data_IF_650107676481
#
_entry.id   IF_650107676481
#
_cell.length_a   1.000
_cell.length_b   1.000
_cell.length_c   1.000
_cell.angle_alpha   90.00
_cell.angle_beta   90.00
_cell.angle_gamma   90.00
#
_symmetry.space_group_name_H-M   'P 1'
#
loop_
_entity.id
_entity.type
_entity.pdbx_description
1 polymer ?
#
# COMPACT_ATOMS: atom_id res chain seq x y z
N UNK A 1 14.97 13.99 24.39
CA UNK A 1 13.72 13.45 23.84
C UNK A 1 13.89 11.13 23.98
N UNK A 2 12.92 10.72 24.10
CA UNK A 2 13.31 9.77 23.34
C UNK A 2 12.91 9.15 22.05
N UNK A 3 13.78 8.76 21.52
CA UNK A 3 14.05 8.13 20.11
C UNK A 3 12.19 6.91 19.74
N UNK A 4 11.93 7.24 18.17
CA UNK A 4 11.23 5.94 18.13
C UNK A 4 11.78 4.60 18.12
N UNK A 5 13.13 4.27 17.89
CA UNK A 5 13.86 3.44 18.00
C UNK A 5 13.71 2.67 19.51
N UNK A 6 13.79 3.75 20.44
CA UNK A 6 13.82 3.35 22.07
C UNK A 6 12.64 2.84 22.13
N UNK A 7 11.76 3.97 21.79
CA UNK A 7 9.93 3.12 22.31
C UNK A 7 9.79 2.17 21.82
N UNK A 8 10.41 1.36 20.55
CA UNK A 8 9.87 0.35 19.63
C UNK A 8 10.15 -0.53 20.60
N UNK A 9 11.37 -0.45 20.85
CA UNK A 9 12.52 -1.64 21.80
C UNK A 9 12.11 -1.57 23.36
N UNK A 10 11.17 -0.77 23.46
CA UNK A 10 10.68 -0.97 25.14
C UNK A 10 9.27 -1.51 24.77
N UNK A 11 9.00 -1.66 23.72
CA UNK A 11 7.08 -1.98 23.28
C UNK A 11 6.06 -0.62 23.48
N UNK A 12 6.59 0.38 23.80
CA UNK A 12 5.87 1.83 24.14
C UNK A 12 4.84 2.36 23.01
N UNK A 13 3.67 2.26 23.04
CA UNK A 13 3.32 2.90 21.94
C UNK A 13 3.49 3.99 21.31
N UNK A 14 3.73 4.09 19.89
CA UNK A 14 3.31 4.37 18.46
C UNK A 14 2.31 5.42 18.27
N UNK A 15 1.01 5.38 18.98
CA UNK A 15 0.12 6.05 18.45
C UNK A 15 0.12 7.39 18.33
N UNK A 16 0.85 8.07 19.39
CA UNK A 16 0.72 9.74 19.29
C UNK A 16 1.68 10.09 17.98
N UNK A 17 2.15 9.05 17.01
CA UNK A 17 2.47 9.42 15.87
C UNK A 17 1.90 9.69 14.64
N UNK A 18 0.19 8.77 14.73
CA UNK A 18 -0.90 8.76 14.02
C UNK A 18 -0.20 7.93 12.26
N UNK A 19 0.58 7.13 13.16
CA UNK A 19 0.73 6.02 11.87
C UNK A 19 -0.09 5.60 10.85
N UNK A 20 0.14 5.70 9.75
CA UNK A 20 -0.72 5.38 8.35
C UNK A 20 0.05 3.96 7.37
N UNK A 21 -0.33 3.10 7.67
CA UNK A 21 -0.03 1.87 6.83
C UNK A 21 -0.72 2.10 5.70
N UNK A 22 -0.23 2.51 4.48
CA UNK A 22 -0.65 2.24 3.25
C UNK A 22 -0.84 0.76 2.54
N UNK A 23 -0.12 -0.12 2.66
CA UNK A 23 -0.72 -1.96 2.38
C UNK A 23 -0.60 -2.96 3.39
N UNK A 24 -1.79 -3.27 3.24
CA UNK A 24 -2.82 -4.19 4.03
C UNK A 24 -3.47 -5.00 3.62
N UNK A 25 -3.90 -6.34 3.69
CA UNK A 25 -4.61 -7.26 2.77
C UNK A 25 -5.10 -8.50 4.26
N UNK A 26 -6.86 -8.07 3.82
CA UNK A 26 -7.45 -9.45 4.20
C UNK A 26 -7.56 -10.51 3.97
N UNK A 27 -7.05 -11.46 4.26
CA UNK A 27 -6.75 -13.08 3.91
C UNK A 27 -7.06 -13.99 4.83
N UNK A 28 -8.35 -14.50 4.23
CA UNK A 28 -8.40 -16.10 5.48
C UNK A 28 -7.65 -17.14 5.78
N UNK A 29 -6.51 -17.49 4.67
CA UNK A 29 -5.80 -18.15 5.01
C UNK A 29 -4.31 -17.90 6.17
N UNK A 30 -4.10 -16.78 6.33
CA UNK A 30 -3.66 -15.83 7.24
C UNK A 30 -3.94 -15.50 8.66
N UNK A 31 -4.72 -16.16 8.50
CA UNK A 31 -5.61 -15.89 10.21
C UNK A 31 -5.41 -16.90 11.01
N UNK A 32 -5.88 -17.42 12.32
CA UNK A 32 -6.07 -18.39 13.40
C UNK A 32 -7.65 -19.14 12.39
N UNK A 33 -8.08 -20.15 12.42
CA UNK A 33 -8.94 -20.82 12.21
C UNK A 33 -10.65 -20.32 12.63
N UNK A 34 -11.42 -19.35 12.24
CA UNK A 34 -12.11 -19.25 12.53
C UNK A 34 -12.24 -17.59 13.10
N UNK A 35 -11.23 -17.04 12.91
CA UNK A 35 -10.91 -15.66 13.34
C UNK A 35 -11.52 -14.33 11.94
N UNK A 36 -11.74 -13.45 12.23
CA UNK A 36 -11.91 -12.37 11.32
C UNK A 36 -10.80 -12.18 10.59
N UNK A 37 -10.54 -11.52 9.69
CA UNK A 37 -9.41 -11.15 9.84
C UNK A 37 -9.12 -9.29 9.62
N UNK A 38 -10.19 -8.89 9.82
CA UNK A 38 -10.26 -7.58 9.99
C UNK A 38 -10.40 -7.29 11.64
N UNK A 39 -10.87 -8.02 12.13
CA UNK A 39 -10.37 -8.58 13.69
C UNK A 39 -8.96 -8.04 14.01
N UNK A 40 -8.45 -9.15 13.47
CA UNK A 40 -7.27 -10.08 13.59
C UNK A 40 -6.22 -8.47 13.19
N UNK A 41 -6.67 -7.62 11.88
CA UNK A 41 -5.86 -6.85 11.57
C UNK A 41 -5.89 -5.70 12.01
N UNK A 42 -7.23 -5.32 12.79
CA UNK A 42 -7.38 -3.77 13.85
C UNK A 42 -6.51 -4.36 15.55
N UNK A 43 -6.54 -5.38 15.88
CA UNK A 43 -5.59 -5.54 16.87
C UNK A 43 -3.95 -5.57 16.61
N UNK A 44 -3.27 -5.74 15.33
CA UNK A 44 -1.83 -5.97 15.22
C UNK A 44 -1.61 -4.30 15.31
N UNK A 45 -3.00 -3.71 14.74
CA UNK A 45 -2.69 -2.23 14.40
C UNK A 45 -2.77 -1.28 16.10
N UNK A 46 -3.75 -2.29 16.46
CA UNK A 46 -3.69 -1.54 18.22
C UNK A 46 -2.19 -1.47 19.00
N UNK A 47 -1.97 -2.87 18.60
CA UNK A 47 -0.51 -3.49 19.62
C UNK A 47 0.64 -2.48 18.91
N UNK A 48 0.29 -2.38 17.63
CA UNK A 48 1.73 -1.28 16.42
C UNK A 48 1.20 -0.04 16.86
N UNK A 49 0.36 0.97 17.48
CA UNK A 49 0.14 2.04 17.57
C UNK A 49 -0.39 2.70 15.72
N UNK A 50 -0.79 1.96 15.06
CA UNK A 50 -0.99 2.31 13.79
C UNK A 50 -2.64 2.51 13.98
N UNK A 51 -2.88 3.96 13.49
CA UNK A 51 -3.92 5.12 13.11
C UNK A 51 -4.98 4.44 12.52
N UNK A 52 -4.25 4.21 10.87
CA UNK A 52 -5.35 3.79 9.38
C UNK A 52 -4.47 3.55 8.84
N UNK A 53 -5.09 1.76 8.17
CA UNK A 53 -5.04 1.05 7.33
C UNK A 53 -5.25 1.47 5.78
N UNK A 54 -4.66 1.05 4.69
CA UNK A 54 -5.14 1.21 3.50
C UNK A 54 -5.13 -0.33 3.00
N UNK A 55 -6.90 -1.19 2.84
CA UNK A 55 -6.45 -2.42 2.59
C UNK A 55 -6.83 -3.28 1.55
N UNK A 56 -6.66 -3.92 1.09
CA UNK A 56 -7.24 -4.77 -0.16
C UNK A 56 -7.47 -6.07 0.84
N UNK A 57 -8.85 -6.82 -0.05
CA UNK A 57 -9.25 -8.10 0.07
C UNK A 57 -8.48 -8.80 -0.81
N UNK A 58 -8.26 -10.15 -0.55
CA UNK A 58 -7.73 -11.33 -1.12
C UNK A 58 -7.64 -12.11 -0.77
N UNK A 59 -9.28 -12.62 -0.04
CA UNK A 59 -9.96 -14.08 0.24
C UNK A 59 -10.22 -14.23 -1.35
N UNK A 60 -9.85 -15.64 -1.47
CA UNK A 60 -10.35 -16.54 -2.39
C UNK A 60 -9.13 -16.65 -3.59
N UNK A 61 -7.82 -16.35 -3.24
CA UNK A 61 -6.96 -16.02 -3.94
C UNK A 61 -6.31 -15.10 -5.27
N UNK A 62 -8.19 -13.61 -4.84
CA UNK A 62 -7.71 -12.91 -5.43
C UNK A 62 -9.03 -12.84 -7.09
N UNK A 63 -9.19 -14.19 -7.16
CA UNK A 63 -9.95 -14.55 -8.14
C UNK A 63 -11.34 -13.92 -8.12
N UNK A 64 -12.30 -13.59 -7.47
CA UNK A 64 -13.14 -12.92 -7.36
C UNK A 64 -13.21 -11.52 -6.65
N UNK A 65 -13.52 -10.98 -7.80
CA UNK A 65 -12.91 -8.97 -7.72
C UNK A 65 -14.32 -8.75 -6.58
N UNK A 66 -15.68 -8.70 -7.33
CA UNK A 66 -16.75 -7.94 -6.06
C UNK A 66 -16.77 -9.02 -5.08
N UNK A 67 -16.45 -10.38 -4.66
CA UNK A 67 -16.17 -10.58 -3.36
C UNK A 67 -15.37 -10.50 -2.61
N UNK A 68 -14.14 -9.92 -2.91
CA UNK A 68 -13.00 -9.61 -2.36
C UNK A 68 -13.47 -7.95 -1.97
N UNK A 69 -14.32 -7.34 -2.48
CA UNK A 69 -14.29 -5.90 -2.22
C UNK A 69 -15.24 -5.93 -1.92
N UNK A 70 -16.79 -6.64 -1.69
CA UNK A 70 -17.73 -6.70 -0.53
C UNK A 70 -17.20 -7.30 0.75
N UNK A 71 -16.31 -8.13 0.53
CA UNK A 71 -15.83 -8.17 2.22
C UNK A 71 -14.97 -7.15 2.79
N UNK A 72 -13.88 -6.58 1.70
CA UNK A 72 -13.48 -4.74 2.59
C UNK A 72 -14.49 -3.99 2.92
N UNK A 73 -15.46 -3.64 2.06
CA UNK A 73 -16.22 -3.02 2.25
C UNK A 73 -17.69 -3.19 3.96
N UNK A 74 -17.76 -4.31 3.95
CA UNK A 74 -18.00 -5.04 5.36
C UNK A 74 -17.03 -4.21 6.33
N UNK A 75 -15.49 -4.61 6.56
CA UNK A 75 -14.69 -4.34 7.08
C UNK A 75 -14.54 -3.13 7.72
N UNK A 76 -14.57 -1.98 6.49
CA UNK A 76 -14.88 -0.60 6.45
C UNK A 76 -15.79 -0.35 7.32
N UNK A 77 -17.24 -0.84 7.48
CA UNK A 77 -18.19 -0.57 8.03
C UNK A 77 -18.14 -0.69 9.55
N UNK A 78 -17.66 -2.28 9.97
CA UNK A 78 -16.81 -2.37 10.84
C UNK A 78 -16.27 -1.31 11.79
N UNK A 79 -14.93 -1.00 10.97
CA UNK A 79 -13.91 -0.61 11.63
C UNK A 79 -14.19 1.12 10.58
N UNK A 80 -15.11 2.01 10.76
CA UNK A 80 -14.96 3.61 10.17
C UNK A 80 -13.85 4.18 10.46
N UNK A 81 -13.39 4.77 9.63
CA UNK A 81 -12.03 5.51 10.00
C UNK A 81 -10.65 5.16 10.24
N UNK A 82 -10.81 3.39 10.84
CA UNK A 82 -9.40 2.75 11.02
C UNK A 82 -9.17 1.79 9.86
N UNK A 83 -10.02 1.66 8.94
CA UNK A 83 -9.96 0.80 7.67
C UNK A 83 -10.30 1.77 6.58
N UNK A 84 -9.60 1.92 5.62
CA UNK A 84 -9.86 2.88 4.41
C UNK A 84 -9.55 1.42 3.23
N UNK A 85 -10.17 1.41 2.35
CA UNK A 85 -10.40 0.56 1.10
C UNK A 85 -9.62 0.46 0.35
N UNK A 86 -8.86 -0.43 -0.68
CA UNK A 86 -8.30 -0.32 -1.88
C UNK A 86 -9.39 -1.19 -2.44
N UNK A 87 -10.16 -0.43 -3.96
CA UNK A 87 -10.25 -1.35 -4.86
C UNK A 87 -9.53 -2.51 -5.59
N UNK A 88 -10.23 -3.80 -5.13
CA UNK A 88 -8.89 -4.61 -5.72
C UNK A 88 -9.65 -5.29 -7.15
N UNK A 89 -8.96 -5.09 -8.29
CA UNK A 89 -9.05 -5.34 -9.36
C UNK A 89 -8.31 -6.60 -10.23
N UNK A 90 -9.41 -7.52 -10.38
CA UNK A 90 -9.53 -8.62 -11.43
C UNK A 90 -9.25 -7.79 -13.17
N UNK A 91 -8.21 -8.03 -14.13
CA UNK A 91 -8.18 -7.38 -15.13
C UNK A 91 -9.21 -8.27 -16.30
N UNK A 92 -10.62 -8.72 -16.13
CA UNK A 92 -11.41 -8.62 -16.78
C UNK A 92 -12.16 -8.30 -17.94
N UNK A 93 -13.56 -8.05 -17.63
CA UNK A 93 -14.52 -7.72 -18.66
C UNK A 93 -13.91 -5.88 -18.26
N UNK A 94 -13.69 -4.78 -19.23
CA UNK A 94 -13.39 -3.59 -18.83
C UNK A 94 -14.61 -2.58 -18.23
N UNK A 95 -15.99 -3.30 -18.84
CA UNK A 95 -16.94 -2.41 -18.73
C UNK A 95 -17.44 -2.86 -16.88
N UNK A 96 -17.12 -4.55 -16.64
CA UNK A 96 -17.08 -4.67 -15.25
C UNK A 96 -16.29 -4.06 -13.99
N UNK A 97 -14.89 -3.97 -14.97
CA UNK A 97 -13.90 -3.22 -13.67
C UNK A 97 -14.14 -2.09 -13.77
N UNK A 98 -15.02 -1.27 -14.58
CA UNK A 98 -15.54 0.31 -14.42
C UNK A 98 -16.72 0.06 -13.34
N UNK A 99 -17.55 -0.64 -13.74
CA UNK A 99 -18.74 -0.48 -13.06
C UNK A 99 -17.88 -0.64 -11.79
N UNK A 100 -17.84 -1.73 -11.02
CA UNK A 100 -16.83 -2.05 -9.73
C UNK A 100 -16.24 -1.13 -8.94
N UNK A 101 -15.03 -0.21 -9.86
CA UNK A 101 -14.53 0.66 -9.79
C UNK A 101 -15.57 1.99 -8.87
N UNK A 102 -16.31 2.48 -10.14
CA UNK A 102 -17.57 3.48 -9.48
C UNK A 102 -18.03 3.20 -8.40
N UNK A 103 -18.68 1.97 -8.25
CA UNK A 103 -19.36 1.40 -7.29
C UNK A 103 -18.42 1.47 -5.99
N UNK A 104 -17.90 0.94 -5.74
CA UNK A 104 -16.53 0.80 -4.66
C UNK A 104 -16.52 2.66 -3.97
N UNK A 105 -15.62 3.51 -4.90
CA UNK A 105 -15.42 4.74 -4.64
C UNK A 105 -16.58 5.24 -4.18
N UNK A 106 -17.58 4.81 -4.70
CA UNK A 106 -19.54 5.46 -3.64
C UNK A 106 -19.20 5.05 -2.38
N UNK A 107 -18.75 3.90 -2.36
CA UNK A 107 -19.07 3.59 -0.74
C UNK A 107 -17.80 4.19 -0.29
N UNK A 108 -16.78 5.05 -0.33
CA UNK A 108 -16.03 5.52 0.74
C UNK A 108 -14.71 4.92 0.48
N UNK A 109 -14.36 3.87 -0.84
CA UNK A 109 -13.26 3.49 -0.85
C UNK A 109 -12.07 4.57 -1.57
N UNK A 110 -10.44 4.54 -1.25
CA UNK A 110 -10.12 5.53 -1.37
C UNK A 110 -8.83 5.32 -2.76
N UNK A 111 -8.61 4.20 -2.95
CA UNK A 111 -7.53 3.90 -3.58
C UNK A 111 -7.84 2.37 -4.28
N UNK A 112 -6.77 2.10 -5.29
CA UNK A 112 -6.92 1.01 -6.37
C UNK A 112 -5.63 -0.04 -5.75
N UNK A 113 -5.98 -1.29 -5.98
CA UNK A 113 -4.91 -2.40 -5.47
C UNK A 113 -4.97 -3.07 -6.77
N UNK A 114 -4.11 -3.08 -7.32
CA UNK A 114 -3.48 -4.40 -8.41
C UNK A 114 -2.67 -5.37 -8.40
N UNK A 115 -2.82 -6.32 -8.89
CA UNK A 115 -1.35 -7.67 -9.02
C UNK A 115 -0.85 -8.06 -10.27
N UNK A 116 -0.06 -8.36 -10.63
CA UNK A 116 0.51 -9.03 -11.96
C UNK A 116 0.21 -10.38 -11.20
N UNK A 117 -0.63 -11.04 -11.87
CA UNK A 117 -0.75 -12.32 -11.63
C UNK A 117 -1.36 -12.70 -13.32
N UNK A 118 -0.68 -14.65 -12.87
CA UNK A 118 -1.07 -14.86 -14.40
C UNK A 118 -0.89 -14.48 -15.36
N UNK A 119 0.16 -13.73 -16.07
CA UNK A 119 0.73 -13.22 -17.35
C UNK A 119 -0.31 -12.00 -17.69
N UNK A 120 -0.90 -11.53 -16.98
CA UNK A 120 -1.40 -9.92 -16.97
C UNK A 120 -0.56 -8.86 -16.54
N UNK A 121 -0.14 -7.91 -17.21
CA UNK A 121 1.15 -6.92 -17.28
C UNK A 121 0.13 -6.00 -17.37
N UNK A 122 0.89 -4.95 -15.92
CA UNK A 122 -0.23 -3.77 -15.49
C UNK A 122 -0.71 -3.20 -16.97
N UNK A 123 0.07 -3.14 -18.27
CA UNK A 123 -0.29 -2.63 -19.65
C UNK A 123 -1.71 -3.27 -20.14
N UNK A 124 -2.36 -4.24 -19.43
CA UNK A 124 -3.51 -5.01 -19.80
C UNK A 124 -4.87 -3.98 -20.19
N UNK A 125 -5.01 -4.32 -21.45
CA UNK A 125 -6.32 -3.83 -21.19
C UNK A 125 -7.09 -3.70 -20.42
N UNK A 126 -7.48 -4.40 -19.74
CA UNK A 126 -8.68 -4.82 -18.95
C UNK A 126 -8.18 -4.16 -17.46
N UNK A 127 -7.13 -3.63 -17.17
CA UNK A 127 -6.83 -2.33 -16.37
C UNK A 127 -7.29 -1.34 -16.65
N UNK A 128 -7.36 -0.64 -17.99
CA UNK A 128 -7.25 0.86 -18.57
C UNK A 128 -8.82 1.82 -17.84
N UNK A 129 -9.78 0.91 -17.41
CA UNK A 129 -10.83 1.94 -16.79
C UNK A 129 -10.68 2.07 -15.53
N UNK A 130 -9.71 1.41 -14.77
CA UNK A 130 -9.51 1.59 -13.65
C UNK A 130 -8.34 2.90 -12.97
N UNK A 131 -7.21 2.57 -14.65
CA UNK A 131 -6.56 3.92 -14.26
C UNK A 131 -7.12 5.16 -15.24
N UNK A 132 -7.68 4.97 -15.90
CA UNK A 132 -8.61 6.36 -16.25
C UNK A 132 -9.43 6.56 -15.41
N UNK A 133 -10.23 6.13 -14.45
CA UNK A 133 -10.59 6.89 -12.89
C UNK A 133 -9.44 7.00 -11.85
N UNK A 134 -8.45 6.36 -11.76
CA UNK A 134 -7.69 6.60 -11.06
C UNK A 134 -6.79 7.98 -11.52
N UNK A 135 -6.71 8.41 -12.59
CA UNK A 135 -6.20 9.42 -13.54
C UNK A 135 -7.05 10.63 -13.23
N UNK A 136 -8.13 10.17 -12.99
CA UNK A 136 -9.44 11.50 -13.10
C UNK A 136 -9.43 12.06 -11.69
N UNK A 137 -9.45 10.83 -10.49
CA UNK A 137 -9.30 11.40 -9.17
C UNK A 137 -7.82 11.73 -8.25
N UNK A 138 -6.87 11.26 -8.97
CA UNK A 138 -5.50 11.03 -8.70
C UNK A 138 -5.77 10.52 -7.38
N UNK A 139 -5.95 9.40 -7.27
CA UNK A 139 -6.07 8.17 -6.48
C UNK A 139 -4.90 7.05 -6.56
N UNK A 140 -4.45 6.70 -5.30
CA UNK A 140 -3.17 6.06 -5.12
C UNK A 140 -3.59 4.91 -5.64
N UNK A 141 -2.82 4.38 -6.44
CA UNK A 141 -2.67 2.85 -7.17
C UNK A 141 -1.65 2.10 -6.70
N UNK A 142 -1.80 1.37 -5.75
CA UNK A 142 -0.88 0.04 -5.11
C UNK A 142 -0.36 -1.09 -6.13
N UNK A 143 0.64 -1.01 -6.90
CA UNK A 143 0.81 -1.55 -7.79
C UNK A 143 1.86 -3.15 -7.03
N UNK A 144 1.44 -4.05 -7.01
CA UNK A 144 2.95 -5.26 -6.48
C UNK A 144 3.68 -5.71 -7.42
N UNK A 145 4.53 -5.55 -6.64
CA UNK A 145 6.21 -4.97 -7.12
C UNK A 145 7.31 -5.87 -6.82
N UNK A 146 7.00 -7.00 -6.27
CA UNK A 146 8.24 -7.75 -5.85
C UNK A 146 8.01 -9.43 -6.88
N UNK A 147 8.95 -9.53 -6.49
CA UNK A 147 9.35 -11.07 -7.91
C UNK A 147 10.04 -11.21 -9.05
N UNK A 148 11.44 -10.58 -9.35
CA UNK A 148 11.54 -10.45 -10.40
C UNK A 148 11.41 -8.78 -11.06
N UNK A 149 11.21 -8.50 -12.68
CA UNK A 149 10.63 -7.40 -13.07
C UNK A 149 9.45 -7.12 -13.25
N UNK A 150 8.66 -7.71 -12.34
CA UNK A 150 7.11 -7.86 -12.92
C UNK A 150 6.32 -6.19 -11.93
N UNK A 151 6.07 -5.56 -13.45
CA UNK A 151 5.13 -4.57 -13.25
C UNK A 151 5.71 -3.45 -12.81
N UNK A 152 7.25 -3.18 -12.84
CA UNK A 152 7.98 -2.04 -12.76
C UNK A 152 7.92 -1.40 -13.81
N UNK A 153 8.35 -2.01 -15.08
CA UNK A 153 8.85 -1.14 -16.46
C UNK A 153 7.69 -1.21 -16.97
N UNK A 154 6.54 -0.87 -16.65
CA UNK A 154 5.13 -0.77 -17.18
C UNK A 154 4.84 0.65 -16.76
N UNK A 155 5.77 0.68 -15.33
CA UNK A 155 4.85 2.20 -14.74
C UNK A 155 5.08 3.90 -15.49
N UNK A 156 6.94 3.71 -15.85
CA UNK A 156 6.83 4.76 -17.06
C UNK A 156 5.79 4.98 -18.16
N UNK A 157 5.46 3.93 -19.04
CA UNK A 157 4.10 3.99 -20.28
C UNK A 157 3.26 4.38 -19.28
N UNK A 158 2.58 4.15 -17.98
CA UNK A 158 1.23 3.79 -17.67
C UNK A 158 1.27 5.71 -17.02
N UNK A 159 2.48 6.40 -16.40
CA UNK A 159 2.90 7.60 -15.98
C UNK A 159 2.57 8.26 -17.34
N UNK A 160 3.19 8.19 -18.43
CA UNK A 160 2.60 8.86 -20.04
C UNK A 160 1.32 8.99 -20.19
N UNK A 161 0.97 7.83 -20.29
CA UNK A 161 -0.80 7.85 -20.22
C UNK A 161 -1.67 8.87 -19.30
N UNK A 162 -1.02 8.21 -17.56
CA UNK A 162 -2.07 8.60 -16.54
C UNK A 162 -1.22 9.13 -15.91
N UNK A 163 -0.84 10.60 -16.55
CA UNK A 163 -0.23 11.80 -15.06
C UNK A 163 -0.56 11.96 -13.99
N UNK A 164 -2.05 11.76 -13.87
CA UNK A 164 -2.22 12.31 -12.63
C UNK A 164 -2.82 11.13 -11.81
N UNK A 165 -2.41 10.19 -12.29
CA UNK A 165 -1.85 8.51 -11.04
C UNK A 165 -1.21 8.75 -10.02
N UNK A 166 -1.71 8.36 -8.99
CA UNK A 166 -0.23 8.23 -7.61
C UNK A 166 0.15 6.65 -7.84
N UNK A 167 1.39 6.57 -8.01
CA UNK A 167 1.65 4.92 -8.19
C UNK A 167 2.35 4.83 -7.23
N UNK A 168 1.86 3.67 -6.52
CA UNK A 168 2.33 3.24 -5.08
C UNK A 168 3.14 1.69 -5.54
N UNK A 169 4.33 1.91 -5.13
CA UNK A 169 5.31 0.49 -6.04
C UNK A 169 6.04 0.24 -4.84
N UNK A 170 5.20 -0.79 -4.23
CA UNK A 170 5.28 -2.05 -3.33
C UNK A 170 6.40 -2.42 -2.86
N UNK A 171 7.14 -3.11 -2.31
CA UNK A 171 8.38 -3.99 -1.80
C UNK A 171 9.25 -3.00 -2.37
N UNK A 172 9.48 -2.02 -2.35
CA UNK A 172 10.63 -0.98 -2.62
C UNK A 172 11.62 -1.46 -1.65
N UNK A 173 11.89 -1.95 -0.39
CA UNK A 173 12.52 -2.36 0.08
C UNK A 173 13.24 -3.48 0.07
N UNK A 174 13.14 -4.26 -1.23
CA UNK A 174 12.76 -6.06 -1.34
C UNK A 174 14.29 -5.86 -2.32
N UNK A 175 14.74 -6.90 -2.80
CA UNK A 175 16.06 -6.95 -3.60
C UNK A 175 16.15 -6.22 -5.12
N UNK A 176 15.34 -5.51 -5.24
CA UNK A 176 15.51 -4.59 -6.43
C UNK A 176 14.76 -2.76 -6.07
N UNK A 177 15.90 -2.61 -4.92
CA UNK A 177 15.71 -1.15 -4.59
C UNK A 177 16.30 -0.24 -5.77
N UNK A 178 17.44 -0.68 -6.07
CA UNK A 178 17.87 0.06 -7.59
C UNK A 178 16.75 0.15 -8.67
N UNK A 179 16.46 -0.55 -9.02
CA UNK A 179 15.28 -0.09 -9.87
C UNK A 179 14.09 0.58 -9.54
N UNK A 180 13.78 0.65 -8.14
CA UNK A 180 12.93 1.34 -7.77
C UNK A 180 13.16 2.76 -7.76
N UNK A 181 14.22 3.11 -7.03
CA UNK A 181 15.24 4.11 -7.31
C UNK A 181 14.93 4.58 -8.87
N UNK A 182 15.62 3.97 -9.72
CA UNK A 182 15.12 4.37 -11.11
C UNK A 182 14.23 4.46 -11.68
N UNK A 183 12.63 4.04 -11.39
CA UNK A 183 11.46 4.13 -11.80
C UNK A 183 10.84 5.72 -11.31
N UNK A 184 10.88 5.65 -10.25
CA UNK A 184 11.06 6.74 -9.14
C UNK A 184 11.88 8.20 -9.74
N UNK A 185 12.74 7.96 -10.17
CA UNK A 185 13.82 9.18 -11.18
C UNK A 185 12.87 9.72 -12.44
N UNK A 186 12.21 8.66 -13.11
CA UNK A 186 11.78 8.48 -14.35
C UNK A 186 10.32 9.18 -13.87
N UNK A 187 9.46 8.76 -13.04
CA UNK A 187 7.81 9.03 -12.73
C UNK A 187 7.99 9.65 -11.11
N UNK A 188 7.66 11.27 -11.89
CA UNK A 188 7.49 12.15 -10.56
C UNK A 188 6.17 11.35 -9.46
N UNK A 189 5.14 10.96 -9.78
CA UNK A 189 4.37 10.20 -9.09
C UNK A 189 4.27 9.04 -9.01
N UNK A 190 5.58 8.19 -8.29
CA UNK A 190 5.51 7.30 -8.07
C UNK A 190 6.26 7.05 -6.50
N UNK A 191 5.75 7.03 -5.72
CA UNK A 191 5.27 7.03 -4.50
C UNK A 191 6.10 5.40 -3.92
N UNK A 192 7.50 5.05 -3.51
CA UNK A 192 7.75 4.11 -2.88
C UNK A 192 7.70 3.66 -1.35
N UNK A 193 6.75 2.02 -1.29
CA UNK A 193 5.99 1.63 -0.14
C UNK A 193 6.82 0.48 -0.21
N UNK A 194 7.39 0.56 1.67
CA UNK A 194 8.80 -0.32 2.20
C UNK A 194 8.57 -1.71 2.52
N UNK A 195 7.28 -2.44 2.56
CA UNK A 195 7.08 -3.44 3.01
C UNK A 195 7.65 -4.22 1.83
N UNK A 196 8.15 -5.30 3.16
CA UNK A 196 8.85 -6.70 2.17
C UNK A 196 9.11 -7.32 3.21
N UNK A 197 9.13 -8.98 2.71
CA UNK A 197 9.63 -10.49 3.72
C UNK A 197 11.01 -10.33 3.73
N UNK A 198 11.46 -9.76 2.67
CA UNK A 198 13.18 -10.16 2.28
C UNK A 198 14.04 -8.32 2.33
N UNK A 199 14.36 -7.41 3.41
CA UNK A 199 14.69 -6.53 3.49
C UNK A 199 16.71 -6.90 2.69
N UNK A 200 16.93 -5.96 1.87
CA UNK A 200 18.32 -5.42 1.44
C UNK A 200 18.94 -5.26 2.53
N UNK A 201 19.96 -5.10 3.19
CA UNK A 201 20.98 -4.27 4.39
C UNK A 201 20.79 -3.05 3.67
N UNK A 202 20.45 -1.66 4.74
CA UNK A 202 20.60 -0.72 4.57
C UNK A 202 19.64 -0.38 3.18
N UNK A 203 18.19 -0.84 3.04
CA UNK A 203 17.25 -0.40 1.79
C UNK A 203 16.65 0.98 2.59
N UNK A 204 16.24 1.09 3.47
CA UNK A 204 15.72 2.02 4.01
C UNK A 204 16.58 3.18 3.62
N UNK A 205 17.69 3.43 4.20
CA UNK A 205 18.48 4.63 4.17
C UNK A 205 19.10 4.79 2.64
N UNK A 206 18.51 3.55 1.77
CA UNK A 206 19.42 3.58 0.46
C UNK A 206 18.51 4.71 -0.11
N UNK A 207 17.18 4.45 0.12
CA UNK A 207 15.91 4.80 -0.42
C UNK A 207 15.83 6.44 -0.05
N UNK A 208 16.44 6.61 1.38
CA UNK A 208 16.62 7.82 1.59
C UNK A 208 17.32 8.79 0.94
N UNK A 209 18.54 8.05 0.51
CA UNK A 209 19.56 8.93 -0.14
C UNK A 209 19.63 9.34 -1.50
N UNK A 210 18.22 8.73 -1.80
CA UNK A 210 18.72 8.16 -3.57
C UNK A 210 16.63 8.94 -4.13
N UNK A 211 16.03 9.00 -2.92
CA UNK A 211 15.20 9.65 -3.75
C UNK A 211 14.25 10.77 -2.72
N UNK A 212 12.91 11.72 -3.26
CA UNK A 212 12.66 12.77 -2.38
C UNK A 212 11.91 12.01 -1.50
N UNK A 213 12.08 12.47 0.04
CA UNK A 213 11.76 11.72 1.22
C UNK A 213 10.25 11.68 1.12
N UNK A 214 9.72 12.94 0.57
CA UNK A 214 8.25 12.95 0.21
C UNK A 214 7.12 11.78 -0.20
N UNK A 215 8.68 11.39 -1.16
CA UNK A 215 7.87 10.21 -2.15
C UNK A 215 7.89 8.70 -1.56
N UNK A 216 8.57 8.52 -0.29
CA UNK A 216 8.79 7.34 0.50
C UNK A 216 7.61 7.34 1.48
N UNK A 217 6.73 5.77 1.63
CA UNK A 217 5.96 5.66 2.53
C UNK A 217 5.83 4.35 3.05
N UNK A 218 5.19 4.40 4.44
CA UNK A 218 5.41 3.19 4.84
C UNK A 218 3.66 2.21 4.64
N UNK A 219 4.50 0.78 4.56
CA UNK A 219 3.02 -0.56 4.91
C UNK A 219 3.62 -1.80 5.12
N UNK A 220 2.70 -2.07 6.17
CA UNK A 220 2.68 -3.25 6.65
C UNK A 220 2.95 -4.78 5.84
N UNK A 221 1.93 -4.79 4.90
CA UNK A 221 1.70 -6.14 4.26
C UNK A 221 0.86 -7.02 5.03
N UNK A 222 0.40 -6.64 5.86
CA UNK A 222 -0.50 -7.17 7.23
C UNK A 222 -1.49 -7.82 6.68
N UNK A 223 -2.24 -8.99 5.92
CA UNK A 223 -1.92 -10.16 7.40
C UNK A 223 -0.51 -10.92 6.62
N UNK A 224 0.06 -11.01 5.54
CA UNK A 224 1.06 -12.00 5.04
C UNK A 224 2.32 -11.79 5.58
N UNK A 225 2.58 -10.28 6.41
CA UNK A 225 3.47 -10.37 7.14
C UNK A 225 3.40 -9.78 8.22
N UNK A 226 4.50 -8.88 8.85
CA UNK A 226 4.18 -8.89 10.60
C UNK A 226 4.15 -7.61 10.54
N UNK A 227 3.01 -6.90 10.91
CA UNK A 227 3.54 -5.16 11.38
C UNK A 227 4.14 -4.68 12.14
N UNK A 228 4.77 -5.42 13.52
CA UNK A 228 5.73 -4.75 14.20
C UNK A 228 6.95 -5.45 13.57
N UNK A 229 7.24 -6.36 13.24
CA UNK A 229 8.55 -6.24 12.23
C UNK A 229 8.85 -5.56 10.63
N UNK A 230 7.60 -4.80 10.05
CA UNK A 230 7.57 -3.93 9.36
C UNK A 230 7.86 -2.67 9.71
N UNK A 231 7.44 -2.34 11.01
CA UNK A 231 8.07 -1.15 11.94
C UNK A 231 9.11 -0.94 11.75
N UNK A 232 9.97 -2.42 12.74
CA UNK A 232 11.32 -2.29 13.14
C UNK A 232 12.27 -1.51 12.47
N UNK A 233 11.66 -1.84 10.49
CA UNK A 233 12.76 -1.81 9.54
C UNK A 233 12.85 -0.02 9.79
N UNK A 234 11.86 0.48 9.51
CA UNK A 234 11.68 2.08 9.85
C UNK A 234 12.79 2.43 10.81
N UNK A 235 12.18 2.15 11.89
CA UNK A 235 12.63 2.61 13.60
C UNK A 235 13.82 2.40 13.56
N UNK A 236 14.38 1.34 13.20
CA UNK A 236 15.86 0.60 13.32
C UNK A 236 17.09 1.61 12.15
N UNK A 237 16.20 1.98 11.12
CA UNK A 237 16.88 3.05 9.87
C UNK A 237 17.71 4.07 10.63
N UNK A 238 19.11 3.99 9.91
CA UNK A 238 19.84 5.43 10.61
C UNK A 238 19.76 6.76 9.54
N UNK A 239 18.61 7.05 9.86
CA UNK A 239 18.07 8.03 9.32
C UNK A 239 17.64 9.37 10.31
N UNK A 240 17.40 10.47 10.11
CA UNK A 240 16.63 11.57 11.04
C UNK A 240 15.26 11.23 11.75
N UNK A 241 15.27 11.25 12.75
CA UNK A 241 13.53 10.69 13.20
C UNK A 241 12.46 11.23 12.93
N UNK A 242 13.10 12.78 12.28
CA UNK A 242 11.59 13.40 11.69
C UNK A 242 11.86 13.04 10.33
N UNK A 243 12.43 12.24 9.49
CA UNK A 243 12.07 11.59 8.04
C UNK A 243 11.37 10.16 8.44
N UNK A 244 11.76 9.51 9.55
CA UNK A 244 11.13 8.18 10.13
C UNK A 244 9.45 8.64 10.25
N UNK A 245 9.30 9.32 10.86
CA UNK A 245 7.69 10.16 11.13
C UNK A 245 7.52 10.47 9.86
N UNK A 246 7.79 11.32 9.00
CA UNK A 246 7.45 11.69 7.28
C UNK A 246 7.10 10.50 6.82
N UNK A 247 7.77 9.13 6.74
CA UNK A 247 7.56 7.88 6.24
C UNK A 247 6.36 7.49 6.77
N UNK A 248 6.50 7.25 8.10
CA UNK A 248 5.10 6.13 8.81
C UNK A 248 4.29 7.29 8.68
N UNK A 249 3.79 8.32 8.74
CA UNK A 249 2.61 8.88 8.82
C UNK A 249 2.22 10.34 7.83
N UNK A 250 3.12 11.46 7.61
CA UNK A 250 2.94 12.99 7.26
C UNK A 250 2.68 12.35 5.23
N UNK A 251 3.97 11.74 4.88
CA UNK A 251 3.82 11.26 3.49
C UNK A 251 2.60 10.72 3.04
N UNK A 252 2.19 9.49 3.40
CA UNK A 252 0.89 9.04 3.25
C UNK A 252 -0.17 9.81 3.40
N UNK A 253 -0.45 10.79 4.24
CA UNK A 253 -1.55 11.67 4.65
C UNK A 253 -1.26 12.73 3.42
N UNK A 254 -0.12 13.24 3.10
CA UNK A 254 -0.06 14.25 2.08
C UNK A 254 -0.79 13.79 0.65
N UNK A 255 -0.29 12.28 0.39
CA UNK A 255 -0.83 11.53 -0.77
C UNK A 255 -2.09 11.49 -0.84
N UNK A 256 -2.68 10.71 0.37
CA UNK A 256 -4.51 10.85 0.41
C UNK A 256 -5.06 12.19 0.13
N UNK A 257 -4.49 13.53 0.85
CA UNK A 257 -5.01 14.77 0.59
C UNK A 257 -4.94 14.98 -0.87
N UNK A 258 -4.30 14.48 -1.81
CA UNK A 258 -4.65 14.83 -3.30
C UNK A 258 -6.16 14.34 -3.79
N UNK A 259 -6.30 13.02 -3.12
CA UNK A 259 -7.83 12.87 -3.89
C UNK A 259 -8.85 14.15 -4.35
N UNK A 260 -8.97 14.04 -5.60
CA UNK A 260 -10.51 14.91 -5.98
C UNK A 260 -11.32 13.79 -5.82
N UNK A 261 -12.62 14.69 -5.34
CA UNK A 261 -13.63 14.24 -4.87
C UNK A 261 -14.86 14.21 -6.46
#
# INVERSE_FOLDING_TARGET
>A
MTTLLEKGRRGESLAEYEIVDMHAHLMTGAVPWGEDPADHLVRAMDQSGVKTSLVSSLVYGGFRMEACNELMYQAMQKYPGRLLGYVYIWPGDPKAVRAEVERRLAQGFTGIKMLVLMGYDYVYPGYAPAFEIANERRLPVLLHCYGGQAGLDDVPVLAERYPEVNFVLAHAGAQQVEHHIRIAGQVERAYLELCTSMATYRAVETLYENVPLERIVWGADDLPLNMSHQLGKVLGAQIPEEAKRQILSANARRLLAQIRT
#
